data_IF_771117896740
#
_entry.id   IF_771117896740
#
_cell.length_a   1.000
_cell.length_b   1.000
_cell.length_c   1.000
_cell.angle_alpha   90.00
_cell.angle_beta   90.00
_cell.angle_gamma   90.00
#
_symmetry.space_group_name_H-M   'P 1'
#
loop_
_entity.id
_entity.type
_entity.pdbx_description
1 polymer ?
#
# COMPACT_ATOMS: atom_id res chain seq x y z
N UNK A 1 -41.69 -4.97 -23.48
CA UNK A 1 -41.77 -4.32 -22.64
C UNK A 1 -40.80 -5.14 -21.81
N UNK A 2 -39.37 -4.84 -21.39
CA UNK A 2 -38.45 -5.32 -20.93
C UNK A 2 -38.37 -5.19 -19.75
N UNK A 3 -39.13 -6.48 -18.81
CA UNK A 3 -38.88 -6.13 -17.44
C UNK A 3 -37.28 -5.85 -16.29
N UNK A 4 -36.98 -4.97 -16.17
CA UNK A 4 -36.18 -4.36 -15.73
C UNK A 4 -36.40 -4.42 -13.98
N UNK A 5 -35.74 -6.06 -13.62
CA UNK A 5 -36.01 -6.23 -12.47
C UNK A 5 -35.04 -5.32 -11.41
N UNK A 6 -35.74 -4.35 -10.89
CA UNK A 6 -35.08 -3.05 -10.00
C UNK A 6 -35.23 -4.01 -8.87
N UNK A 7 -34.05 -4.80 -8.72
CA UNK A 7 -33.64 -5.36 -7.23
C UNK A 7 -32.38 -5.25 -7.01
N UNK A 8 -31.19 -4.76 -7.44
CA UNK A 8 -29.75 -4.25 -7.60
C UNK A 8 -30.14 -3.46 -6.09
N UNK A 9 -30.30 -4.07 -4.66
CA UNK A 9 -30.06 -3.55 -3.83
C UNK A 9 -28.98 -3.24 -3.34
N UNK A 10 -28.58 -1.91 -3.50
CA UNK A 10 -27.07 -1.41 -3.06
C UNK A 10 -26.63 -1.77 -1.46
N UNK A 11 -27.56 -1.73 -0.28
CA UNK A 11 -27.42 -1.92 0.44
C UNK A 11 -26.65 -3.40 0.89
N UNK A 12 -26.94 -4.40 -0.17
CA UNK A 12 -26.00 -5.84 -0.31
C UNK A 12 -24.94 -5.83 -1.16
N UNK A 13 -24.41 -4.50 -1.84
CA UNK A 13 -23.14 -4.23 -1.81
C UNK A 13 -22.02 -4.35 -1.08
N UNK A 14 -21.35 -5.52 -0.80
CA UNK A 14 -19.71 -5.62 0.23
C UNK A 14 -18.60 -5.38 -0.73
N UNK A 15 -17.68 -4.90 -0.31
CA UNK A 15 -16.32 -4.94 -0.94
C UNK A 15 -15.87 -6.84 -0.76
N UNK A 16 -15.36 -7.52 -1.59
CA UNK A 16 -15.10 -8.99 -1.83
C UNK A 16 -13.52 -8.87 -0.93
N UNK A 17 -13.18 -10.03 -0.35
CA UNK A 17 -12.17 -10.26 0.53
C UNK A 17 -11.00 -10.00 -0.44
N UNK A 18 -10.63 -10.39 -1.36
CA UNK A 18 -9.87 -9.80 -2.73
C UNK A 18 -9.69 -8.92 -3.54
N UNK A 19 -11.11 -7.92 -3.18
CA UNK A 19 -11.66 -6.89 -4.46
C UNK A 19 -11.39 -5.60 -4.44
N UNK A 20 -10.28 -5.29 -5.35
CA UNK A 20 -10.02 -3.87 -5.27
C UNK A 20 -11.38 -2.76 -5.27
N UNK A 21 -10.81 -2.12 -4.21
CA UNK A 21 -11.41 -0.97 -3.17
C UNK A 21 -12.16 -0.17 -4.59
N UNK A 22 -11.61 0.07 -5.60
CA UNK A 22 -12.03 0.93 -7.31
C UNK A 22 -12.97 -0.09 -7.27
N UNK A 23 -13.00 -1.04 -7.62
CA UNK A 23 -13.78 -2.05 -8.24
C UNK A 23 -15.14 -1.80 -7.89
N UNK A 24 -15.31 -2.16 -6.29
CA UNK A 24 -16.40 -2.17 -5.56
C UNK A 24 -16.95 -0.93 -5.71
N UNK A 25 -16.58 0.18 -5.32
CA UNK A 25 -17.03 1.92 -5.63
C UNK A 25 -17.61 1.60 -6.72
N UNK A 26 -17.46 1.27 -8.14
CA UNK A 26 -17.84 0.78 -9.29
C UNK A 26 -19.03 0.03 -9.30
N UNK A 27 -19.43 -0.65 -8.96
CA UNK A 27 -20.57 -1.54 -8.53
C UNK A 27 -21.32 -1.02 -7.39
N UNK A 28 -20.65 -0.34 -6.60
CA UNK A 28 -21.99 0.09 -5.56
C UNK A 28 -22.52 1.76 -6.28
N UNK A 29 -21.69 2.29 -6.85
CA UNK A 29 -22.17 3.71 -8.05
C UNK A 29 -23.39 3.38 -9.11
N UNK A 30 -23.26 2.39 -9.66
CA UNK A 30 -24.08 1.48 -10.46
C UNK A 30 -25.39 1.46 -9.84
N UNK A 31 -25.20 0.82 -8.76
CA UNK A 31 -26.30 0.03 -7.57
C UNK A 31 -27.03 1.35 -7.47
N UNK A 32 -26.82 2.60 -6.79
CA UNK A 32 -27.42 3.65 -6.30
C UNK A 32 -27.51 4.17 -7.44
N UNK A 33 -27.18 4.46 -8.41
CA UNK A 33 -27.26 5.44 -9.22
C UNK A 33 -28.92 5.15 -9.75
N UNK A 34 -29.05 3.89 -10.26
CA UNK A 34 -29.94 2.85 -10.55
C UNK A 34 -31.17 3.01 -9.97
N UNK A 35 -30.93 3.42 -8.16
CA UNK A 35 -32.17 3.52 -7.70
C UNK A 35 -32.82 4.59 -6.74
N UNK A 36 -31.69 5.64 -7.01
CA UNK A 36 -31.85 7.07 -6.48
C UNK A 36 -31.72 8.05 -7.44
N UNK A 37 -32.59 8.69 -8.00
CA UNK A 37 -32.73 10.09 -8.76
C UNK A 37 -31.89 11.43 -8.58
N UNK A 38 -31.96 12.16 -7.01
CA UNK A 38 -31.46 12.66 -6.03
C UNK A 38 -30.06 12.73 -6.43
N UNK A 39 -29.21 13.54 -6.96
CA UNK A 39 -27.64 13.71 -6.83
C UNK A 39 -26.71 13.66 -5.50
N UNK A 40 -27.71 14.60 -4.51
CA UNK A 40 -26.90 14.90 -3.50
C UNK A 40 -27.46 13.59 -2.76
N UNK A 41 -28.71 12.37 -2.10
CA UNK A 41 -28.95 11.60 -2.10
C UNK A 41 -27.86 10.61 -2.68
N UNK A 42 -27.58 10.11 -3.85
CA UNK A 42 -26.60 9.81 -4.69
C UNK A 42 -25.39 9.54 -3.47
N UNK A 43 -24.40 10.39 -3.29
CA UNK A 43 -23.23 11.28 -2.74
C UNK A 43 -23.56 11.08 -1.55
N UNK A 44 -24.51 11.06 -0.69
CA UNK A 44 -24.57 10.89 1.11
C UNK A 44 -24.50 9.14 1.24
N UNK A 45 -25.39 8.73 0.23
CA UNK A 45 -25.60 7.05 0.64
C UNK A 45 -24.21 6.38 0.43
N UNK A 46 -23.95 6.92 -1.19
CA UNK A 46 -22.66 5.96 -1.50
C UNK A 46 -21.49 6.23 -0.54
N UNK A 47 -21.05 7.33 0.13
CA UNK A 47 -20.17 7.72 1.60
C UNK A 47 -20.61 6.33 2.33
N UNK A 48 -21.51 6.63 3.07
CA UNK A 48 -22.29 5.33 3.95
C UNK A 48 -21.59 4.25 3.84
N UNK A 49 -22.27 3.83 2.08
CA UNK A 49 -22.34 2.28 2.20
C UNK A 49 -20.66 2.15 2.32
N UNK A 50 -20.04 2.90 1.21
CA UNK A 50 -18.66 2.74 0.94
C UNK A 50 -17.67 2.49 2.73
N UNK A 51 -18.06 2.79 3.55
CA UNK A 51 -17.90 3.40 4.56
C UNK A 51 -18.24 2.07 5.67
N UNK A 52 -19.26 1.70 5.47
CA UNK A 52 -19.79 0.13 6.16
C UNK A 52 -19.16 -0.89 5.71
N UNK A 53 -19.17 -0.97 4.59
CA UNK A 53 -19.14 -2.35 3.93
C UNK A 53 -18.19 -2.60 3.13
N UNK A 54 -17.19 -1.69 3.46
CA UNK A 54 -15.08 -2.25 3.28
C UNK A 54 -15.26 -3.43 3.80
N UNK A 55 -13.98 -3.79 3.37
CA UNK A 55 -13.76 -5.02 4.09
C UNK A 55 -12.84 -4.80 4.82
N UNK A 56 -12.54 -5.93 5.79
CA UNK A 56 -11.83 -5.44 7.14
C UNK A 56 -10.35 -4.90 6.68
N UNK A 57 -9.52 -5.37 5.80
CA UNK A 57 -8.52 -4.50 5.42
C UNK A 57 -8.56 -3.29 5.02
N UNK A 58 -9.13 -3.07 4.13
CA UNK A 58 -9.24 -1.58 3.63
C UNK A 58 -10.03 -0.54 4.60
N UNK A 59 -11.07 -1.15 5.81
CA UNK A 59 -11.82 -0.67 6.99
C UNK A 59 -10.87 0.25 7.76
N UNK A 60 -9.56 -0.03 7.82
CA UNK A 60 -8.70 0.41 8.72
C UNK A 60 -7.91 1.69 7.97
N UNK A 61 -7.66 1.88 6.92
CA UNK A 61 -7.78 2.57 5.53
C UNK A 61 -8.76 3.74 5.54
N UNK A 62 -10.05 3.34 5.37
CA UNK A 62 -11.49 4.18 5.34
C UNK A 62 -11.86 5.14 6.49
N UNK A 63 -10.94 4.22 7.97
CA UNK A 63 -11.99 4.64 9.37
C UNK A 63 -11.56 6.72 9.22
N UNK A 64 -10.62 6.76 9.08
CA UNK A 64 -10.48 8.62 9.32
C UNK A 64 -10.84 9.10 8.38
N UNK A 65 -11.46 8.83 6.84
CA UNK A 65 -12.17 9.51 5.92
C UNK A 65 -13.60 9.59 6.30
N UNK A 66 -14.02 8.71 6.89
CA UNK A 66 -15.71 8.84 7.00
C UNK A 66 -16.48 9.50 7.66
N UNK A 67 -15.82 10.39 8.34
CA UNK A 67 -16.46 11.13 9.32
C UNK A 67 -16.99 12.27 8.62
N UNK A 68 -15.75 13.25 7.50
CA UNK A 68 -15.42 14.37 6.94
C UNK A 68 -15.61 15.12 5.77
N UNK A 69 -15.21 13.76 4.95
CA UNK A 69 -15.05 14.00 3.49
C UNK A 69 -15.59 12.91 2.06
N UNK A 70 -15.53 13.96 1.39
CA UNK A 70 -16.20 13.56 -0.21
C UNK A 70 -15.68 12.47 -0.97
N UNK A 71 -16.56 11.36 -1.59
CA UNK A 71 -15.90 10.25 -2.10
C UNK A 71 -14.82 10.49 -3.51
N UNK A 72 -14.72 11.95 -3.49
CA UNK A 72 -13.29 12.36 -4.23
C UNK A 72 -12.17 12.10 -3.27
N UNK A 73 -12.25 12.51 -2.24
CA UNK A 73 -11.25 12.96 -1.30
C UNK A 73 -10.84 11.00 -0.82
N UNK A 74 -11.43 10.34 -0.54
CA UNK A 74 -11.34 9.48 -0.36
C UNK A 74 -10.46 8.81 -1.43
N UNK A 75 -10.95 8.55 -2.95
CA UNK A 75 -10.67 8.40 -3.78
C UNK A 75 -8.43 9.15 -3.57
N UNK A 76 -8.58 10.21 -3.16
CA UNK A 76 -7.57 10.79 -3.55
C UNK A 76 -6.38 10.34 -2.17
N UNK A 77 -6.89 9.78 -1.45
CA UNK A 77 -6.02 9.47 0.23
C UNK A 77 -5.44 8.14 -0.55
N UNK A 78 -6.51 7.40 -0.92
CA UNK A 78 -6.00 5.98 -1.32
C UNK A 78 -5.17 5.97 -2.62
N UNK A 79 -5.07 6.58 -3.37
CA UNK A 79 -3.98 6.90 -4.32
C UNK A 79 -2.96 7.65 -4.28
N UNK A 80 -2.55 8.24 -3.08
CA UNK A 80 -1.23 9.13 -2.00
C UNK A 80 -1.55 7.37 -1.13
N UNK A 81 -1.18 6.71 -0.60
CA UNK A 81 -1.30 5.12 0.20
C UNK A 81 -0.69 4.59 -0.61
N UNK A 82 -1.04 4.71 -2.14
CA UNK A 82 -0.56 3.55 -3.08
C UNK A 82 0.68 4.20 -3.32
N UNK A 83 0.87 5.61 -3.66
CA UNK A 83 2.34 6.30 -3.97
C UNK A 83 3.34 6.13 -3.23
N UNK A 84 2.70 6.40 -1.98
CA UNK A 84 4.00 6.35 -0.91
C UNK A 84 4.08 5.06 -0.86
N UNK A 85 3.64 3.52 -0.87
CA UNK A 85 3.91 2.47 -0.67
C UNK A 85 4.94 2.26 -1.70
N UNK A 86 4.46 2.59 -3.40
CA UNK A 86 5.12 1.87 -3.98
C UNK A 86 6.84 2.59 -4.00
N UNK A 87 7.09 4.12 -3.97
CA UNK A 87 8.22 4.70 -3.67
C UNK A 87 8.60 4.04 -2.33
N UNK A 88 8.41 3.64 -1.41
CA UNK A 88 9.06 2.86 0.36
C UNK A 88 9.50 1.28 -0.49
N UNK A 89 8.63 0.78 -1.29
CA UNK A 89 9.11 -0.17 -1.85
C UNK A 89 10.32 -0.39 -2.81
N UNK A 90 10.27 0.97 -3.56
CA UNK A 90 11.35 1.56 -4.32
C UNK A 90 12.37 1.36 -3.29
N UNK A 91 12.33 2.05 -2.65
CA UNK A 91 13.54 2.68 -1.81
C UNK A 91 14.20 1.41 -0.99
N UNK A 92 13.19 0.50 -0.30
CA UNK A 92 13.75 -0.94 0.20
C UNK A 92 14.24 -1.60 -1.19
N UNK A 93 13.95 -1.49 -2.14
CA UNK A 93 15.29 -2.31 -3.28
C UNK A 93 16.07 -1.76 -3.90
N UNK A 94 16.17 -0.53 -3.62
CA UNK A 94 17.43 0.34 -3.79
C UNK A 94 18.42 0.12 -2.74
N UNK A 95 18.09 0.11 -1.56
CA UNK A 95 18.80 0.05 0.14
C UNK A 95 19.43 -1.53 -0.10
N UNK A 96 18.59 -2.29 -0.14
CA UNK A 96 19.06 -3.91 -0.31
C UNK A 96 19.77 -3.97 -1.59
N UNK A 97 19.72 -3.38 -2.62
CA UNK A 97 20.62 -3.81 -3.61
C UNK A 97 21.97 -3.31 -3.61
N UNK A 98 21.90 -1.82 -2.61
CA UNK A 98 22.88 -1.40 -2.28
C UNK A 98 23.66 -2.26 -1.20
N UNK A 99 23.01 -2.52 0.01
CA UNK A 99 23.21 -3.34 0.94
C UNK A 99 23.95 -4.51 0.52
N UNK A 100 23.59 -5.33 -0.62
CA UNK A 100 24.54 -6.22 -1.26
C UNK A 100 25.31 -6.31 -1.85
N UNK A 101 25.88 -4.96 -2.21
CA UNK A 101 27.27 -4.71 -2.80
C UNK A 101 28.25 -4.20 -1.58
N UNK A 102 28.32 -4.13 -0.49
CA UNK A 102 29.03 -3.87 0.60
C UNK A 102 29.65 -4.89 1.37
N UNK A 103 30.13 -6.14 0.23
CA UNK A 103 30.79 -7.03 0.91
C UNK A 103 32.25 -7.29 -0.11
N UNK A 104 32.58 -6.44 -0.87
CA UNK A 104 34.02 -6.77 -1.73
C UNK A 104 34.71 -6.20 -0.29
N UNK A 105 35.02 -7.22 0.09
CA UNK A 105 36.65 -7.17 1.26
C UNK A 105 37.21 -7.37 0.48
N UNK A 106 38.50 -6.36 -0.04
CA UNK A 106 39.22 -6.31 -0.36
C UNK A 106 40.17 -6.79 0.63
N UNK A 107 40.47 -7.84 0.71
CA UNK A 107 41.95 -8.55 1.47
C UNK A 107 42.95 -7.70 0.36
N UNK A 108 43.66 -6.79 1.68
CA UNK A 108 45.22 -6.14 1.59
C UNK A 108 45.75 -7.40 1.40
N UNK A 109 45.84 -8.62 1.81
CA UNK A 109 46.82 -9.32 2.03
C UNK A 109 46.54 -10.41 0.65
N UNK A 110 45.16 -10.59 -0.17
CA UNK A 110 44.37 -11.29 -1.82
C UNK A 110 43.97 -12.29 -1.27
N UNK A 111 44.40 -13.00 0.01
CA UNK A 111 44.09 -14.46 0.54
C UNK A 111 42.47 -13.86 1.06
N UNK A 112 41.89 -15.07 0.16
CA UNK A 112 40.31 -15.59 0.73
C UNK A 112 40.20 -16.79 1.72
N UNK A 113 41.26 -17.15 2.69
CA UNK A 113 41.14 -18.24 3.86
C UNK A 113 40.65 -17.64 4.91
N UNK A 114 40.91 -16.23 5.15
CA UNK A 114 40.61 -16.21 6.43
C UNK A 114 39.74 -14.76 6.57
N UNK A 115 38.89 -14.01 7.57
CA UNK A 115 38.01 -13.36 7.63
C UNK A 115 39.19 -11.70 7.74
N UNK A 116 38.60 -10.93 7.57
CA UNK A 116 39.41 -9.57 7.39
C UNK A 116 39.89 -9.42 9.38
N UNK A 117 39.60 -9.57 10.12
CA UNK A 117 39.53 -9.76 11.69
C UNK A 117 40.53 -10.35 11.78
N UNK A 118 40.59 -11.57 11.32
CA UNK A 118 41.77 -12.70 11.86
C UNK A 118 42.75 -12.55 11.02
N UNK A 119 43.30 -11.51 10.10
CA UNK A 119 44.37 -11.19 9.46
C UNK A 119 46.18 -11.25 9.75
N UNK A 120 46.69 -12.30 9.73
CA UNK A 120 48.13 -11.51 10.62
C UNK A 120 48.38 -10.61 10.32
N UNK A 121 48.50 -10.30 9.10
CA UNK A 121 49.33 -8.88 8.64
C UNK A 121 48.73 -7.82 9.19
N UNK A 122 47.66 -7.89 10.17
CA UNK A 122 47.25 -6.84 11.11
C UNK A 122 47.93 -6.64 11.87
N UNK A 123 48.78 -7.22 12.75
CA UNK A 123 49.41 -6.79 14.04
C UNK A 123 50.72 -6.45 13.95
N UNK A 124 51.19 -6.29 12.60
CA UNK A 124 52.76 -5.92 12.43
C UNK A 124 52.52 -4.03 12.57
N UNK A 125 52.43 -3.16 13.64
CA UNK A 125 52.40 -2.15 13.49
C UNK A 125 52.79 -1.46 14.84
N UNK A 126 53.88 -1.02 15.24
CA UNK A 126 54.57 -0.48 16.58
C UNK A 126 54.65 -1.44 17.47
N UNK A 127 55.86 -1.61 18.36
CA UNK A 127 56.91 -0.96 18.71
C UNK A 127 58.25 -1.06 18.22
N UNK A 128 58.13 0.31 17.57
CA UNK A 128 60.78 0.43 18.28
C UNK A 128 60.23 1.50 18.98
N UNK A 129 60.79 1.46 20.15
CA UNK A 129 61.30 2.87 20.95
C UNK A 129 62.70 2.58 21.57
N UNK A 130 63.35 3.89 21.29
CA UNK A 130 64.39 4.52 21.76
C UNK A 130 65.44 4.24 20.05
#
# INVERSE_FOLDING_TARGET
MLSIKHEDNYTKIFQGPNEAFADFLARLDVAISCSIIREKAKRQLGKLLACENTNQKCKKATAPICETETIIDYLKAYHNLRSETKKMQMLAKIMAATFKKGNERYFTCRDKTHLKKDCPKRHTEKIKTV
#
